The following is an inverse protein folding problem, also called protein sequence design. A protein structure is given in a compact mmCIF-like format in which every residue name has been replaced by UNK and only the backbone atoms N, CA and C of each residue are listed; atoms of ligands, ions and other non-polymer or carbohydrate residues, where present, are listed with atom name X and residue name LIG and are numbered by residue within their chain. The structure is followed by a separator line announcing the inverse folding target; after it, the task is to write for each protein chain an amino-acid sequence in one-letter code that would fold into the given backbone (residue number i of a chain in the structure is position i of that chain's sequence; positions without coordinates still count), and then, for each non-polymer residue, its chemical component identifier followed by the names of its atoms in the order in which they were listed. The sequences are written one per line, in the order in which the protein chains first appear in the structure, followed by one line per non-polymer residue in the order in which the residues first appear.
data_IF_308297866268
#
_entry.id   IF_308297866268
#
_cell.length_a   1.000
_cell.length_b   1.000
_cell.length_c   1.000
_cell.angle_alpha   90.00
_cell.angle_beta   90.00
_cell.angle_gamma   90.00
#
_symmetry.space_group_name_H-M   'P 1'
#
loop_
_entity.id
_entity.type
_entity.pdbx_description
1 polymer ?
#
# COMPACT_ATOMS: atom_id res chain seq x y z
N UNK A 1 26.67 -9.21 7.03
CA UNK A 1 26.30 -7.95 7.76
C UNK A 1 27.52 -7.18 7.94
N UNK A 2 27.78 -5.59 7.42
CA UNK A 2 28.53 -5.02 7.78
C UNK A 2 29.10 -4.80 9.21
N UNK A 3 29.98 -4.54 9.49
CA UNK A 3 29.84 -4.81 11.28
C UNK A 3 29.89 -2.96 11.79
N UNK A 4 30.16 -2.13 10.46
CA UNK A 4 30.67 -0.60 10.33
C UNK A 4 29.07 -0.03 9.77
N UNK A 5 28.35 -0.49 9.51
CA UNK A 5 27.28 -0.15 8.47
C UNK A 5 26.39 1.70 9.63
N UNK A 6 26.34 1.03 10.78
CA UNK A 6 25.60 1.78 11.69
C UNK A 6 26.65 3.10 11.69
N UNK A 7 27.94 3.16 11.34
CA UNK A 7 28.78 4.91 11.50
C UNK A 7 28.43 5.40 10.28
N UNK A 8 28.17 4.68 8.85
CA UNK A 8 28.01 5.35 7.56
C UNK A 8 26.88 6.51 7.90
N UNK A 9 25.93 6.20 8.99
CA UNK A 9 25.01 7.61 9.21
C UNK A 9 25.78 8.66 10.44
N UNK A 10 26.06 9.52 10.52
CA UNK A 10 26.36 10.61 11.00
C UNK A 10 25.34 11.08 12.21
N UNK A 11 23.62 10.87 11.52
CA UNK A 11 23.06 12.24 12.42
C UNK A 11 22.11 11.11 13.39
N UNK A 12 21.33 11.95 14.29
CA UNK A 12 20.39 10.73 14.79
C UNK A 12 19.63 9.84 14.49
N UNK A 13 19.48 8.71 15.11
CA UNK A 13 18.51 7.57 13.94
C UNK A 13 17.43 8.26 13.80
N UNK A 14 16.34 8.57 14.28
CA UNK A 14 15.06 9.80 13.98
C UNK A 14 15.29 10.40 12.72
N UNK A 15 15.88 10.83 12.54
CA UNK A 15 16.57 11.64 10.98
C UNK A 15 16.75 10.49 9.92
N UNK A 16 17.65 9.66 10.10
CA UNK A 16 17.42 8.58 8.94
C UNK A 16 15.60 7.72 9.25
N UNK A 17 14.91 7.55 10.07
CA UNK A 17 13.66 6.97 10.01
C UNK A 17 12.84 7.65 9.13
N UNK A 18 12.79 9.48 9.73
CA UNK A 18 12.08 10.19 8.53
C UNK A 18 12.12 9.91 7.09
N UNK A 19 13.62 9.81 7.04
CA UNK A 19 13.92 10.24 5.60
C UNK A 19 13.37 8.87 4.92
N UNK A 20 13.82 7.67 5.53
CA UNK A 20 13.36 6.35 4.64
C UNK A 20 11.62 6.20 5.09
N UNK A 21 10.92 7.05 5.50
CA UNK A 21 9.71 6.95 6.26
C UNK A 21 8.89 7.53 4.89
N UNK A 22 9.64 8.57 4.81
CA UNK A 22 9.03 10.02 3.20
C UNK A 22 9.69 8.98 1.96
N UNK A 23 10.30 8.60 1.73
CA UNK A 23 10.83 7.19 0.88
C UNK A 23 9.88 6.59 0.84
N UNK A 24 9.59 5.67 1.96
CA UNK A 24 8.37 4.63 1.83
C UNK A 24 6.76 5.22 1.58
N UNK A 25 6.72 6.91 1.78
CA UNK A 25 5.31 6.84 2.00
C UNK A 25 4.93 7.40 0.80
N UNK A 26 5.66 7.64 -0.28
CA UNK A 26 5.49 8.70 -1.60
C UNK A 26 4.54 7.99 -2.09
N UNK A 27 4.74 6.22 -2.34
CA UNK A 27 3.56 5.93 -3.00
C UNK A 27 2.56 5.88 -2.68
N UNK A 28 2.13 5.34 -1.60
CA UNK A 28 0.25 5.84 -1.38
C UNK A 28 0.03 7.58 -1.43
N UNK A 29 0.98 8.07 -0.68
CA UNK A 29 0.97 9.67 -0.41
C UNK A 29 0.06 10.24 -1.70
N UNK A 30 0.73 10.19 -3.06
CA UNK A 30 0.50 10.22 -4.53
C UNK A 30 -0.62 9.86 -4.71
N UNK A 31 -1.41 8.52 -4.34
CA UNK A 31 -2.66 8.05 -4.80
C UNK A 31 -3.33 9.28 -3.87
N UNK A 32 -3.38 9.11 -2.52
CA UNK A 32 -4.50 9.89 -1.87
C UNK A 32 -4.37 11.63 -2.31
N UNK A 33 -3.13 12.22 -2.36
CA UNK A 33 -3.11 13.45 -2.76
C UNK A 33 -4.06 14.29 -4.51
N UNK A 34 -4.12 12.75 -4.88
CA UNK A 34 -4.48 12.97 -6.32
C UNK A 34 -6.59 12.57 -6.25
N UNK A 35 -6.67 12.17 -5.17
CA UNK A 35 -8.25 11.72 -5.51
C UNK A 35 -9.35 12.95 -4.91
N UNK A 36 -9.15 13.63 -3.95
CA UNK A 36 -10.21 14.98 -4.25
C UNK A 36 -10.17 15.84 -5.63
N UNK A 37 -8.93 15.59 -6.10
CA UNK A 37 -9.25 16.51 -7.49
C UNK A 37 -9.52 15.77 -8.69
N UNK A 38 -10.07 14.19 -8.45
CA UNK A 38 -10.52 13.27 -9.58
C UNK A 38 -11.62 13.87 -10.24
N UNK A 39 -12.79 14.15 -9.64
CA UNK A 39 -13.88 14.68 -10.66
C UNK A 39 -13.03 16.02 -11.58
N UNK A 40 -12.61 17.12 -10.92
CA UNK A 40 -12.19 18.07 -11.51
C UNK A 40 -10.98 17.90 -12.53
N UNK A 41 -10.42 16.94 -12.67
CA UNK A 41 -9.26 16.24 -13.68
C UNK A 41 -10.26 15.57 -14.97
N UNK A 42 -11.24 14.86 -14.68
CA UNK A 42 -12.21 14.23 -15.45
C UNK A 42 -13.30 15.42 -16.70
N UNK A 43 -13.37 16.05 -15.69
CA UNK A 43 -13.99 17.48 -16.67
C UNK A 43 -12.62 18.03 -17.68
N UNK A 44 -11.49 18.29 -16.85
CA UNK A 44 -10.40 19.12 -17.45
C UNK A 44 -10.20 18.18 -18.84
N UNK A 45 -9.95 17.24 -18.64
CA UNK A 45 -9.48 16.10 -20.00
C UNK A 45 -10.64 15.31 -20.94
N UNK A 46 -11.65 15.48 -20.28
CA UNK A 46 -12.64 14.71 -21.62
C UNK A 46 -13.12 13.60 -20.44
N UNK A 47 -12.84 13.26 -19.60
CA UNK A 47 -12.36 11.73 -19.40
C UNK A 47 -13.72 11.22 -18.63
N UNK A 48 -14.29 10.21 -18.72
CA UNK A 48 -15.64 9.17 -18.33
C UNK A 48 -15.04 8.84 -16.99
N UNK A 49 -15.45 8.56 -15.67
CA UNK A 49 -14.89 7.64 -14.99
C UNK A 49 -14.46 6.82 -14.44
N UNK A 50 -14.66 5.73 -15.11
CA UNK A 50 -14.02 4.44 -15.80
C UNK A 50 -12.56 4.62 -16.49
N UNK A 51 -12.27 5.64 -17.79
CA UNK A 51 -10.95 6.05 -17.60
C UNK A 51 -9.97 6.84 -16.50
N UNK A 52 -10.55 7.56 -15.75
CA UNK A 52 -9.70 7.97 -14.67
C UNK A 52 -9.58 7.16 -13.79
N UNK A 53 -10.70 5.86 -13.29
CA UNK A 53 -10.09 4.87 -12.44
C UNK A 53 -8.75 4.00 -13.44
N UNK A 54 -8.84 3.95 -14.62
CA UNK A 54 -7.54 3.89 -15.56
C UNK A 54 -6.20 3.94 -14.81
N UNK A 55 -6.59 5.36 -14.45
CA UNK A 55 -5.14 6.11 -13.95
C UNK A 55 -4.64 5.67 -12.84
N UNK A 56 -5.47 5.38 -11.72
CA UNK A 56 -5.37 4.67 -10.70
C UNK A 56 -4.84 2.61 -10.73
N UNK A 57 -5.34 2.37 -11.78
CA UNK A 57 -4.87 0.93 -12.26
C UNK A 57 -3.94 1.09 -12.61
N UNK A 58 -3.38 1.79 -13.82
CA UNK A 58 -2.25 1.85 -14.45
C UNK A 58 -0.99 2.17 -14.07
N UNK A 59 -1.06 3.49 -12.51
CA UNK A 59 -0.26 3.40 -11.35
C UNK A 59 0.01 1.93 -10.42
N UNK A 60 -1.05 1.19 -9.91
CA UNK A 60 -1.04 0.33 -9.09
C UNK A 60 -0.57 -0.90 -9.95
N UNK A 61 -0.75 -1.55 -11.03
CA UNK A 61 -0.05 -2.35 -11.96
C UNK A 61 1.62 -1.98 -12.53
N UNK A 62 1.40 -0.67 -12.11
CA UNK A 62 3.19 -0.42 -12.44
C UNK A 62 4.16 -0.59 -11.65
N UNK A 63 3.13 -0.05 -10.24
CA UNK A 63 3.66 -0.74 -8.66
C UNK A 63 3.93 -2.13 -8.48
N UNK A 64 3.24 -2.68 -9.17
CA UNK A 64 3.14 -4.16 -8.65
C UNK A 64 4.14 -5.12 -9.70
N UNK A 65 4.11 -4.61 -10.66
CA UNK A 65 5.16 -5.20 -11.73
C UNK A 65 6.76 -4.92 -10.91
N UNK A 66 6.77 -3.68 -10.89
CA UNK A 66 8.75 -3.22 -10.13
C UNK A 66 8.59 -3.98 -9.06
N UNK A 67 7.77 -3.78 -7.76
CA UNK A 67 8.01 -4.65 -6.45
C UNK A 67 8.46 -5.73 -6.53
N UNK A 68 8.20 -6.71 -7.83
CA UNK A 68 9.22 -7.81 -8.08
C UNK A 68 10.37 -7.91 -8.45
N UNK A 69 10.94 -6.91 -9.23
CA UNK A 69 12.50 -6.19 -9.76
C UNK A 69 12.83 -5.66 -8.46
N UNK A 70 12.40 -4.57 -7.86
CA UNK A 70 13.15 -3.99 -6.83
C UNK A 70 13.78 -4.25 -5.77
N UNK A 71 13.77 -5.18 -5.49
CA UNK A 71 14.91 -6.10 -4.54
C UNK A 71 15.49 -6.28 -4.83
N UNK A 72 15.89 -7.05 -6.04
CA UNK A 72 16.87 -7.93 -6.98
C UNK A 72 17.77 -6.81 -7.48
N UNK A 73 17.20 -5.50 -7.88
CA UNK A 73 18.43 -4.51 -8.54
C UNK A 73 18.51 -3.67 -7.65
N UNK A 74 18.19 -3.52 -6.17
CA UNK A 74 19.05 -3.01 -5.26
C UNK A 74 19.90 -3.92 -4.54
N UNK A 75 19.83 -5.18 -5.08
CA UNK A 75 20.89 -6.28 -4.73
C UNK A 75 21.95 -6.22 -5.54
N UNK A 76 22.04 -5.62 -7.03
CA UNK A 76 22.94 -5.65 -7.98
C UNK A 76 23.02 -4.52 -8.08
N UNK A 77 22.62 -3.46 -8.44
CA UNK A 77 23.21 -2.23 -8.95
C UNK A 77 23.76 -1.40 -7.20
N UNK A 78 23.29 -1.97 -5.95
CA UNK A 78 23.46 -0.64 -4.67
C UNK A 78 21.85 -0.15 -4.14
N UNK A 79 22.00 -0.23 -3.16
CA UNK A 79 20.79 0.42 -2.38
C UNK A 79 20.68 2.08 -2.92
N UNK A 80 21.29 2.95 -2.74
CA UNK A 80 21.67 4.27 -2.94
C UNK A 80 21.11 4.28 -4.87
N UNK A 81 21.64 3.99 -5.71
CA UNK A 81 21.68 4.26 -6.69
C UNK A 81 19.96 3.80 -7.58
N UNK A 82 19.42 2.84 -6.96
CA UNK A 82 18.11 2.50 -7.16
C UNK A 82 17.14 3.46 -6.22
N UNK A 83 17.48 3.71 -5.16
CA UNK A 83 16.46 5.50 -4.42
C UNK A 83 16.67 6.40 -5.38
N UNK A 84 17.68 6.97 -6.12
CA UNK A 84 17.94 8.38 -6.85
C UNK A 84 17.68 7.61 -8.06
N UNK A 85 17.72 7.03 -8.73
CA UNK A 85 16.99 6.47 -10.22
C UNK A 85 15.45 6.56 -10.22
N UNK A 86 14.97 5.70 -8.84
CA UNK A 86 13.66 5.68 -8.44
C UNK A 86 12.93 7.19 -8.40
N UNK A 87 13.59 7.83 -7.56
CA UNK A 87 13.23 9.08 -7.10
C UNK A 87 12.89 10.07 -8.26
N UNK A 88 14.43 10.17 -9.03
CA UNK A 88 14.22 10.60 -10.61
C UNK A 88 13.24 10.42 -11.63
N UNK A 89 12.93 9.44 -11.66
CA UNK A 89 11.79 8.69 -12.50
C UNK A 89 10.54 9.32 -12.10
N UNK A 90 10.31 8.77 -10.53
CA UNK A 90 9.56 9.42 -9.67
C UNK A 90 8.71 10.94 -10.30
N UNK A 91 9.72 11.73 -9.95
CA UNK A 91 9.68 13.26 -10.58
C UNK A 91 9.46 13.62 -11.62
N UNK A 92 10.45 13.51 -12.86
CA UNK A 92 10.05 13.29 -14.11
C UNK A 92 8.42 12.56 -13.78
N UNK A 93 8.13 11.83 -14.08
CA UNK A 93 6.78 11.06 -14.29
C UNK A 93 5.70 12.12 -13.69
N UNK A 94 5.80 12.47 -12.36
CA UNK A 94 5.10 13.45 -12.01
C UNK A 94 4.90 15.11 -12.74
N UNK A 95 6.04 15.59 -12.98
CA UNK A 95 6.56 16.44 -13.74
C UNK A 95 5.13 16.17 -15.44
N UNK A 96 5.32 15.02 -15.82
CA UNK A 96 4.75 14.61 -16.88
C UNK A 96 3.29 14.48 -16.64
N UNK A 97 2.80 14.47 -15.69
CA UNK A 97 1.26 14.15 -15.27
C UNK A 97 1.00 15.49 -14.86
N UNK A 98 1.97 16.48 -14.81
CA UNK A 98 1.36 18.03 -14.48
C UNK A 98 1.63 18.41 -15.51
N UNK A 99 1.86 18.17 -16.55
CA UNK A 99 1.89 18.88 -18.25
C UNK A 99 0.66 18.39 -18.98
N UNK A 100 0.04 17.18 -18.80
CA UNK A 100 -0.39 16.15 -19.32
C UNK A 100 -2.15 16.82 -19.95
N UNK A 101 -2.12 16.98 -20.92
CA UNK A 101 -3.27 17.54 -21.30
C UNK A 101 -4.28 15.97 -22.21
N UNK A 102 -4.13 15.05 -21.81
CA UNK A 102 -5.12 14.22 -22.27
C UNK A 102 -5.17 12.85 -21.10
N UNK A 103 -6.27 12.21 -21.10
CA UNK A 103 -6.48 10.63 -20.35
C UNK A 103 -4.73 10.35 -20.69
N UNK A 104 -4.65 9.84 -22.11
CA UNK A 104 -3.91 9.11 -22.23
C UNK A 104 -2.45 8.96 -21.32
N UNK A 105 -2.07 10.45 -21.62
CA UNK A 105 -0.59 10.85 -21.51
C UNK A 105 -0.90 10.49 -19.75
N UNK A 106 -2.11 11.31 -19.17
CA UNK A 106 -1.92 11.10 -17.43
C UNK A 106 -1.92 9.34 -17.29
N UNK A 107 -2.75 8.65 -18.01
CA UNK A 107 -2.58 7.30 -17.87
C UNK A 107 -0.70 6.52 -18.03
N UNK A 108 0.22 7.21 -18.99
CA UNK A 108 0.82 7.24 -19.05
C UNK A 108 2.03 7.28 -18.38
N UNK A 109 2.00 8.44 -17.46
CA UNK A 109 3.34 9.21 -16.69
C UNK A 109 2.71 8.16 -15.27
N UNK A 110 1.41 8.30 -15.02
CA UNK A 110 0.85 7.34 -13.37
C UNK A 110 1.63 6.20 -13.87
N UNK A 111 1.72 5.61 -14.59
CA UNK A 111 2.17 4.34 -15.12
C UNK A 111 3.50 4.56 -14.48
N UNK A 112 4.18 5.01 -15.54
CA UNK A 112 5.79 5.35 -14.35
C UNK A 112 5.69 5.90 -13.40
N UNK A 113 5.22 6.29 -12.64
CA UNK A 113 4.72 7.04 -11.63
C UNK A 113 5.22 5.77 -10.50
N UNK A 114 3.78 5.05 -10.81
CA UNK A 114 3.53 3.94 -9.75
C UNK A 114 5.10 3.02 -10.13
N UNK A 115 5.90 2.67 -11.48
CA UNK A 115 6.35 1.50 -11.36
C UNK A 115 7.75 2.22 -10.27
N UNK A 116 7.81 3.39 -10.48
CA UNK A 116 9.23 4.18 -9.90
C UNK A 116 8.97 4.33 -7.91
N UNK A 117 7.42 4.65 -7.94
CA UNK A 117 7.56 5.01 -6.44
C UNK A 117 7.53 3.44 -4.75
N UNK A 118 7.35 1.89 -5.87
CA UNK A 118 7.95 0.76 -5.02
C UNK A 118 9.46 1.15 -4.63
N UNK A 119 10.15 1.18 -5.41
CA UNK A 119 11.98 1.85 -4.94
C UNK A 119 11.81 2.31 -3.25
N UNK A 120 11.36 3.32 -3.17
CA UNK A 120 11.83 3.73 -1.62
C UNK A 120 11.36 2.97 -0.70
N UNK A 121 9.78 2.17 -0.98
CA UNK A 121 9.27 1.39 0.38
C UNK A 121 10.05 0.13 0.21
N UNK A 122 10.88 -0.90 -0.85
CA UNK A 122 11.25 -1.77 -1.00
C UNK A 122 12.62 -1.55 -0.07
N UNK A 123 13.25 -0.59 -0.37
CA UNK A 123 14.88 -0.62 -0.79
C UNK A 123 15.47 0.14 0.91
N UNK A 124 14.29 1.12 1.52
CA UNK A 124 14.28 1.73 3.14
C UNK A 124 14.38 0.52 4.14
N UNK A 125 13.35 -0.64 3.69
CA UNK A 125 13.58 -1.75 5.29
C UNK A 125 15.27 -2.59 4.53
N UNK A 126 15.52 -2.36 3.23
CA UNK A 126 16.55 -3.32 3.56
C UNK A 126 18.04 -2.09 3.72
N UNK A 127 17.66 -1.04 3.62
CA UNK A 127 18.74 -0.25 4.56
C UNK A 127 18.96 -0.41 5.87
N UNK A 128 17.39 -0.58 6.32
CA UNK A 128 17.09 -0.98 7.63
C UNK A 128 18.37 -2.06 8.56
N UNK A 129 17.71 -3.18 7.70
CA UNK A 129 18.56 -4.54 8.03
C UNK A 129 20.18 -4.00 7.79
N UNK A 130 20.56 -3.54 6.47
CA UNK A 130 21.96 -3.38 6.60
C UNK A 130 22.85 -2.40 7.09
N UNK A 131 22.14 -1.98 7.89
CA UNK A 131 22.16 -0.94 8.64
C UNK A 131 22.57 -1.22 10.46
N UNK A 132 21.41 -2.12 10.68
CA UNK A 132 21.37 -1.96 12.59
C UNK A 132 21.35 -3.22 12.67
N UNK A 133 21.24 -3.94 13.80
CA UNK A 133 21.41 -5.20 14.78
C UNK A 133 19.82 -5.39 14.40
N UNK A 134 19.38 -6.45 14.94
CA UNK A 134 18.13 -6.89 15.11
C UNK A 134 16.95 -6.13 15.87
N UNK A 135 17.69 -5.82 16.87
CA UNK A 135 16.60 -5.02 17.98
C UNK A 135 16.50 -3.37 17.66
N UNK A 136 17.84 -2.97 16.91
CA UNK A 136 17.61 -1.69 16.67
C UNK A 136 16.60 -1.24 15.24
N UNK A 137 17.16 -2.10 14.41
CA UNK A 137 16.69 -2.55 13.35
C UNK A 137 14.71 -2.50 13.53
N UNK A 138 14.24 -3.22 14.14
CA UNK A 138 12.97 -3.54 14.73
C UNK A 138 12.57 -1.59 15.26
N UNK A 139 13.56 -1.30 15.92
CA UNK A 139 12.92 0.23 16.82
C UNK A 139 12.86 1.37 15.45
N UNK A 140 13.89 0.96 14.70
CA UNK A 140 13.99 2.04 13.62
C UNK A 140 12.49 2.13 12.87
N UNK A 141 12.28 0.25 12.48
CA UNK A 141 11.63 -0.11 11.49
C UNK A 141 10.06 0.63 12.10
N UNK A 142 9.82 0.44 13.08
CA UNK A 142 8.32 1.35 13.75
C UNK A 142 8.57 2.31 14.09
N UNK A 143 9.64 3.48 14.12
CA UNK A 143 9.29 4.48 13.90
C UNK A 143 8.66 4.85 12.65
N UNK A 144 9.80 4.10 11.50
CA UNK A 144 9.48 4.18 9.81
C UNK A 144 8.05 4.21 9.81
N UNK A 145 7.34 3.25 10.57
CA UNK A 145 5.60 2.51 10.53
C UNK A 145 4.77 3.58 10.79
N UNK A 146 5.39 4.36 11.73
CA UNK A 146 4.57 5.40 12.43
C UNK A 146 4.27 6.58 11.52
N UNK A 147 5.92 7.34 11.67
CA UNK A 147 5.66 8.10 9.52
C UNK A 147 4.64 7.59 9.23
N UNK A 148 4.94 6.66 8.49
CA UNK A 148 4.10 6.01 7.13
C UNK A 148 2.67 6.35 7.35
N UNK A 149 2.08 5.88 8.22
CA UNK A 149 0.54 6.16 8.95
C UNK A 149 0.41 7.22 9.00
N UNK A 150 0.68 8.45 9.32
CA UNK A 150 0.33 9.64 8.68
C UNK A 150 -0.09 9.90 7.23
N UNK A 151 0.96 9.96 6.37
CA UNK A 151 0.72 10.59 5.24
C UNK A 151 -0.46 10.04 4.34
N UNK A 152 -1.33 9.03 4.69
CA UNK A 152 -2.57 9.01 3.86
C UNK A 152 -3.53 9.87 4.67
N UNK A 153 -3.87 10.07 5.97
CA UNK A 153 -4.49 11.31 6.46
C UNK A 153 -4.18 12.51 6.25
N UNK A 154 -2.72 12.95 5.81
CA UNK A 154 -2.41 14.21 5.57
C UNK A 154 -2.98 14.74 4.19
N UNK A 155 -2.22 13.61 3.36
CA UNK A 155 -2.50 13.48 1.57
C UNK A 155 -3.86 14.21 1.06
N UNK A 156 -5.13 13.38 1.58
CA UNK A 156 -6.31 14.22 1.08
C UNK A 156 -6.36 15.43 1.07
N UNK A 157 -5.81 15.95 2.37
CA UNK A 157 -5.83 17.40 2.72
C UNK A 157 -4.96 18.20 2.04
N UNK A 158 -3.95 17.91 1.91
CA UNK A 158 -2.97 18.29 1.02
C UNK A 158 -4.02 18.69 -0.66
N UNK A 159 -4.20 17.54 -0.76
CA UNK A 159 -4.74 17.11 -2.16
C UNK A 159 -6.11 18.19 -2.49
N UNK A 160 -6.65 18.32 -1.43
CA UNK A 160 -7.95 19.04 -1.51
C UNK A 160 -8.02 20.80 -1.50
N UNK A 161 -6.78 20.73 -0.88
CA UNK A 161 -6.56 22.30 -0.89
C UNK A 161 -5.34 22.75 -2.00
N UNK A 162 -4.66 22.33 -2.30
CA UNK A 162 -4.37 22.25 -3.79
C UNK A 162 -5.46 22.50 -4.91
N UNK A 163 -6.24 21.47 -4.78
CA UNK A 163 -7.10 21.10 -6.15
C UNK A 163 -7.83 22.89 -5.74
N UNK A 164 -8.66 23.06 -4.73
CA UNK A 164 -9.34 24.51 -4.25
C UNK A 164 -9.15 25.27 -4.67
N UNK A 165 -7.66 25.55 -4.38
CA UNK A 165 -7.04 26.84 -4.96
C UNK A 165 -6.17 27.76 -5.31
N UNK A 166 -5.90 26.25 -6.43
CA UNK A 166 -4.85 26.36 -7.61
C UNK A 166 -5.84 25.47 -8.85
N UNK A 167 -5.45 24.40 -9.06
CA UNK A 167 -5.84 23.47 -9.71
C UNK A 167 -5.41 22.10 -9.88
N UNK A 168 -5.75 21.14 -10.13
CA UNK A 168 -5.50 19.67 -10.40
C UNK A 168 -3.85 19.37 -10.77
N UNK A 169 -3.28 20.43 -11.88
CA UNK A 169 -2.10 20.50 -12.14
C UNK A 169 -1.18 20.53 -10.84
N UNK A 170 -1.37 21.69 -9.98
CA UNK A 170 -1.07 21.82 -8.69
C UNK A 170 -0.54 20.55 -7.87
N UNK A 171 -1.18 19.71 -8.24
CA UNK A 171 -1.12 18.45 -6.99
C UNK A 171 0.40 17.67 -7.59
N UNK A 172 0.22 17.34 -9.31
CA UNK A 172 1.28 16.73 -9.59
C UNK A 172 2.58 18.01 -9.25
N UNK A 173 2.10 19.41 -9.37
CA UNK A 173 4.07 20.19 -9.08
C UNK A 173 4.15 20.10 -8.09
N UNK A 174 3.17 19.68 -7.01
CA UNK A 174 3.60 19.69 -5.72
C UNK A 174 4.33 17.63 -5.79
N UNK A 175 4.13 16.97 -5.98
CA UNK A 175 4.33 15.56 -6.15
C UNK A 175 5.60 15.58 -6.23
N UNK A 176 5.81 16.42 -8.08
CA UNK A 176 7.42 16.63 -8.28
C UNK A 176 8.41 17.00 -7.82
N UNK A 177 7.92 18.51 -7.32
CA UNK A 177 8.73 19.24 -5.93
C UNK A 177 9.03 18.56 -4.57
N UNK A 178 7.79 17.25 -3.67
CA UNK A 178 8.65 16.68 -2.96
C UNK A 178 9.48 15.57 -3.22
N UNK A 179 9.20 15.34 -4.72
CA UNK A 179 9.89 14.06 -5.17
C UNK A 179 11.77 15.12 -5.17
N UNK A 180 12.07 15.86 -5.84
CA UNK A 180 12.62 16.56 -6.40
C UNK A 180 13.91 16.71 -4.88
N UNK A 181 12.96 17.32 -3.81
CA UNK A 181 13.66 17.55 -2.60
C UNK A 181 13.89 16.14 -1.82
N UNK A 182 13.06 14.99 -1.82
CA UNK A 182 13.39 13.27 -1.73
C UNK A 182 14.70 13.05 -2.23
N UNK A 183 14.95 13.60 -3.34
CA UNK A 183 15.56 13.31 -4.48
C UNK A 183 17.14 13.64 -3.96
N UNK A 184 16.87 15.28 -4.23
CA UNK A 184 18.23 15.65 -3.34
C UNK A 184 18.44 15.48 -1.87
N UNK A 185 18.05 15.14 -0.98
CA UNK A 185 17.86 14.74 0.23
C UNK A 185 18.58 13.21 0.53
N UNK A 186 18.08 12.65 -0.45
CA UNK A 186 18.92 11.12 -0.50
C UNK A 186 20.25 10.91 -1.11
N UNK A 187 20.54 11.97 -2.34
CA UNK A 187 22.05 12.40 -2.73
C UNK A 187 22.50 12.70 -1.74
N UNK A 188 22.25 13.45 -0.82
CA UNK A 188 23.21 14.21 0.08
C UNK A 188 23.75 13.60 1.17
N UNK A 189 22.44 12.92 1.63
CA UNK A 189 22.88 12.08 2.76
C UNK A 189 22.54 10.11 2.67
N UNK A 190 22.02 9.83 1.97
CA UNK A 190 21.56 8.69 1.81
C UNK A 190 23.22 7.79 2.02
N UNK A 191 23.67 7.21 2.72
CA UNK A 191 25.01 6.32 2.71
C UNK A 191 24.98 5.24 1.97
N UNK A 192 25.62 4.53 0.83
CA UNK A 192 25.44 3.35 0.26
C UNK A 192 25.75 2.00 1.18
N UNK A 193 24.76 1.67 1.41
CA UNK A 193 24.69 0.45 2.57
C UNK A 193 24.95 -0.96 1.99
N UNK A 194 25.14 -1.39 0.51
CA UNK A 194 25.57 -2.55 0.58
C UNK A 194 27.22 -2.55 0.19
N UNK A 195 27.87 -3.10 0.26
CA UNK A 195 29.17 -3.49 -0.32
C UNK A 195 29.26 -4.27 -1.29
N UNK A 196 30.35 -3.56 -2.59
CA UNK A 196 30.24 -3.84 -4.08
C UNK A 196 30.91 -5.25 -4.00
N UNK A 197 31.34 -5.78 -2.77
CA UNK A 197 31.52 -7.13 -2.62
C UNK A 197 30.69 -8.41 -2.35
N UNK A 198 28.88 -7.44 -1.44
CA UNK A 198 28.06 -8.07 -1.38
C UNK A 198 26.77 -7.90 -2.61
N UNK A 199 27.16 -7.37 -3.59
CA UNK A 199 26.38 -7.59 -5.13
C UNK A 199 26.22 -8.95 -5.65
N UNK A 200 24.95 -8.93 -6.04
CA UNK A 200 24.37 -10.41 -6.76
C UNK A 200 24.48 -9.60 -7.70
N UNK A 201 24.68 -10.75 -8.91
CA UNK A 201 24.40 -10.30 -10.27
C UNK A 201 22.87 -10.61 -10.49
N UNK A 202 22.36 -9.78 -11.06
CA UNK A 202 20.81 -9.76 -11.59
C UNK A 202 20.15 -10.77 -12.81
N UNK A 203 19.66 -11.92 -11.90
CA UNK A 203 19.54 -12.70 -12.96
C UNK A 203 17.89 -13.39 -12.92
N UNK A 204 17.56 -12.57 -13.79
CA UNK A 204 16.19 -13.08 -14.27
C UNK A 204 15.10 -14.01 -13.80
N UNK A 205 15.78 -14.66 -14.63
CA UNK A 205 15.49 -16.45 -15.15
C UNK A 205 15.50 -17.17 -13.50
N UNK A 206 16.37 -16.92 -13.06
CA UNK A 206 16.30 -17.22 -11.71
C UNK A 206 15.97 -16.99 -10.48
N UNK A 207 15.09 -15.75 -10.65
CA UNK A 207 14.39 -15.27 -10.09
C UNK A 207 12.72 -15.21 -10.36
N UNK A 208 12.64 -15.59 -11.58
CA UNK A 208 10.94 -15.31 -12.10
C UNK A 208 11.10 -17.16 -12.00
N UNK A 209 12.15 -18.06 -11.42
CA UNK A 209 11.88 -19.31 -11.30
C UNK A 209 11.71 -19.51 -9.87
N UNK A 210 12.16 -19.02 -8.86
CA UNK A 210 12.10 -18.71 -7.88
C UNK A 210 10.55 -18.28 -7.37
N UNK A 211 9.89 -16.82 -8.05
CA UNK A 211 8.46 -17.07 -7.87
C UNK A 211 7.88 -17.92 -8.35
N UNK A 212 7.90 -18.39 -9.56
CA UNK A 212 7.21 -19.50 -10.44
C UNK A 212 6.67 -20.79 -9.18
N UNK A 213 7.37 -21.09 -8.92
CA UNK A 213 7.87 -22.05 -7.18
C UNK A 213 7.33 -21.50 -6.44
N UNK A 214 7.10 -20.24 -5.46
CA UNK A 214 6.10 -20.40 -4.67
C UNK A 214 4.50 -20.13 -5.03
N UNK A 215 4.57 -19.37 -6.17
CA UNK A 215 3.21 -19.12 -6.80
C UNK A 215 2.54 -20.93 -7.27
N UNK A 216 3.02 -21.85 -6.82
CA UNK A 216 2.65 -23.01 -6.60
C UNK A 216 2.83 -23.87 -5.69
N UNK A 217 3.34 -22.82 -4.83
CA UNK A 217 2.75 -23.55 -3.59
C UNK A 217 1.11 -22.80 -2.77
N UNK A 218 0.41 -23.99 -2.59
CA UNK A 218 -1.20 -23.63 -2.41
C UNK A 218 -1.44 -22.93 -0.99
N UNK A 219 -0.81 -23.46 0.12
CA UNK A 219 -0.80 -22.84 1.43
C UNK A 219 -0.33 -21.38 1.45
N UNK A 220 1.02 -21.48 1.14
CA UNK A 220 1.62 -19.79 0.59
C UNK A 220 0.51 -19.29 0.16
N UNK A 221 0.15 -19.32 -1.22
CA UNK A 221 -1.17 -18.78 -1.74
C UNK A 221 -2.15 -18.47 -0.93
N UNK A 222 -2.75 -19.63 0.39
CA UNK A 222 -4.40 -19.48 0.04
C UNK A 222 -3.71 -18.20 1.55
N UNK A 223 -2.79 -18.67 2.24
CA UNK A 223 -2.27 -17.18 3.21
C UNK A 223 -2.21 -15.82 2.77
N UNK A 224 -1.56 -15.77 1.87
CA UNK A 224 -1.25 -14.51 0.74
C UNK A 224 -2.93 -13.78 0.56
N UNK A 225 -4.02 -14.89 -0.30
CA UNK A 225 -5.41 -14.64 -0.33
C UNK A 225 -6.10 -14.09 0.95
N UNK A 226 -5.75 -14.78 1.92
CA UNK A 226 -6.40 -14.89 3.02
C UNK A 226 -6.36 -13.27 3.93
N UNK A 227 -5.31 -12.71 3.57
CA UNK A 227 -5.01 -11.69 4.30
C UNK A 227 -4.94 -10.49 2.77
N UNK A 228 -4.53 -10.77 2.04
CA UNK A 228 -4.80 -9.45 0.91
C UNK A 228 -6.13 -9.60 0.23
N UNK A 229 -7.10 -10.13 -0.09
CA UNK A 229 -8.21 -10.39 -1.00
C UNK A 229 -9.15 -9.45 0.29
N UNK A 230 -8.88 -9.49 1.60
CA UNK A 230 -9.98 -9.02 2.47
C UNK A 230 -8.76 -7.43 2.65
N UNK A 231 -8.05 -7.17 1.95
CA UNK A 231 -8.07 -5.78 2.51
C UNK A 231 -8.57 -5.13 0.67
N UNK A 232 -8.71 -5.57 0.19
CA UNK A 232 -9.37 -4.91 -1.50
C UNK A 232 -11.07 -4.46 -0.88
N UNK A 233 -11.26 -4.75 0.27
CA UNK A 233 -12.56 -4.82 0.86
C UNK A 233 -13.22 -3.28 1.55
N UNK A 234 -11.39 -2.76 1.70
CA UNK A 234 -11.65 -1.70 2.48
C UNK A 234 -11.19 -0.70 1.53
N UNK A 235 -9.64 -1.28 0.97
CA UNK A 235 -8.94 -0.36 -0.39
C UNK A 235 -9.79 0.25 -1.41
N UNK A 236 -11.16 -0.78 -1.70
CA UNK A 236 -11.92 -0.37 -2.55
C UNK A 236 -12.83 1.05 -2.44
N UNK A 237 -13.10 1.08 -1.44
CA UNK A 237 -13.79 2.22 -0.91
C UNK A 237 -12.74 3.61 -0.51
N UNK A 238 -11.52 3.49 -0.90
CA UNK A 238 -10.05 4.60 -1.32
C UNK A 238 -10.08 4.72 -2.18
N UNK A 239 -10.40 4.13 -3.76
CA UNK A 239 -10.19 4.03 -4.64
C UNK A 239 -11.91 4.13 -5.59
N UNK A 240 -13.02 4.17 -4.72
CA UNK A 240 -14.10 5.13 -5.22
C UNK A 240 -14.31 6.41 -4.18
N UNK A 241 -13.15 7.00 -3.57
CA UNK A 241 -13.38 7.91 -2.80
C UNK A 241 -14.06 8.89 -3.69
N UNK A 242 -14.18 9.25 -4.67
CA UNK A 242 -14.32 10.50 -5.41
C UNK A 242 -16.01 10.36 -5.89
N UNK A 243 -16.31 9.18 -6.33
CA UNK A 243 -17.96 8.97 -5.72
C UNK A 243 -18.14 8.91 -4.37
N UNK A 244 -17.83 7.88 -3.54
CA UNK A 244 -18.17 7.09 -2.36
C UNK A 244 -18.55 8.76 -1.35
N UNK A 245 -17.37 9.75 -1.47
CA UNK A 245 -17.33 10.95 -0.88
C UNK A 245 -18.18 11.78 -1.08
N UNK A 246 -17.52 12.36 -2.50
CA UNK A 246 -18.18 13.28 -3.29
C UNK A 246 -19.72 13.29 -3.94
N UNK A 247 -20.12 11.84 -4.36
CA UNK A 247 -21.02 12.45 -4.86
C UNK A 247 -22.36 11.61 -3.83
N UNK A 248 -21.88 10.39 -3.22
CA UNK A 248 -22.95 9.42 -2.55
C UNK A 248 -23.12 10.44 -1.06
N UNK A 249 -21.79 11.10 -0.42
CA UNK A 249 -22.16 11.73 0.77
C UNK A 249 -22.05 12.95 0.71
N UNK A 250 -22.08 13.52 -0.44
CA UNK A 250 -21.91 15.05 -1.00
C UNK A 250 -20.73 15.49 0.07
N UNK A 251 -19.29 14.82 0.20
CA UNK A 251 -18.21 16.06 0.80
C UNK A 251 -17.36 16.76 0.08
N UNK A 252 -17.67 17.88 0.11
CA UNK A 252 -16.29 18.86 -0.47
C UNK A 252 -14.90 18.12 -0.59
N UNK A 253 -14.17 18.24 -1.62
CA UNK A 253 -12.42 17.54 -1.75
C UNK A 253 -11.66 17.76 -0.38
N UNK A 254 -12.12 19.57 0.34
CA UNK A 254 -11.10 19.38 1.51
C UNK A 254 -11.71 18.50 2.53
N UNK A 255 -12.79 17.75 2.59
CA UNK A 255 -13.10 17.50 3.66
C UNK A 255 -13.29 15.63 3.73
N UNK A 256 -12.75 14.77 2.59
CA UNK A 256 -12.36 13.68 2.51
C UNK A 256 -11.77 13.16 3.53
N UNK A 257 -10.09 13.90 3.85
CA UNK A 257 -9.21 13.69 5.05
C UNK A 257 -10.08 12.93 6.07
N UNK A 258 -11.33 13.00 6.65
CA UNK A 258 -11.82 12.60 7.74
C UNK A 258 -12.70 10.87 7.52
N UNK A 259 -12.85 10.61 6.44
CA UNK A 259 -12.72 9.23 6.10
C UNK A 259 -10.99 8.67 6.28
N UNK A 260 -9.97 9.15 5.48
CA UNK A 260 -8.99 8.79 5.61
C UNK A 260 -8.11 8.78 7.22
N UNK A 261 -8.48 9.67 7.82
CA UNK A 261 -8.26 9.21 9.50
C UNK A 261 -8.76 8.29 10.38
N UNK A 262 -10.07 8.27 10.25
CA UNK A 262 -10.98 7.53 10.54
C UNK A 262 -10.66 5.96 10.08
N UNK A 263 -10.50 5.51 8.21
CA UNK A 263 -9.80 4.06 8.25
C UNK A 263 -8.56 3.94 8.67
N UNK A 264 -7.56 4.76 8.83
CA UNK A 264 -6.28 4.72 9.34
C UNK A 264 -5.83 4.16 10.61
N UNK A 265 -7.18 5.69 11.78
CA UNK A 265 -7.20 5.40 12.71
C UNK A 265 -7.37 3.78 13.28
N UNK A 266 -8.76 3.21 12.47
CA UNK A 266 -8.86 1.82 12.30
C UNK A 266 -7.81 1.01 12.60
N UNK A 267 -6.99 0.74 10.98
CA UNK A 267 -5.47 0.17 10.87
C UNK A 267 -4.83 0.33 12.05
N UNK A 268 -4.37 1.24 12.94
CA UNK A 268 -3.47 1.48 13.62
C UNK A 268 -3.67 1.17 14.95
N UNK A 269 -4.73 0.87 15.63
CA UNK A 269 -5.67 0.46 16.23
C UNK A 269 -5.44 -0.95 16.34
N UNK A 270 -5.84 -1.81 15.17
CA UNK A 270 -6.08 -3.01 15.03
C UNK A 270 -4.23 -3.72 15.19
N UNK A 271 -3.67 -2.99 14.57
CA UNK A 271 -2.13 -2.89 14.69
C UNK A 271 -1.39 -3.01 16.18
N UNK A 272 -2.45 -1.92 16.76
CA UNK A 272 -1.70 -1.88 18.06
C UNK A 272 -2.03 -2.72 19.10
N UNK A 273 -3.44 -3.47 18.85
CA UNK A 273 -3.85 -4.51 19.62
C UNK A 273 -3.13 -5.62 19.49
N UNK A 274 -3.29 -5.80 18.17
CA UNK A 274 -2.16 -6.84 17.41
C UNK A 274 -0.92 -7.06 18.17
N UNK A 275 -0.01 -6.44 18.51
CA UNK A 275 0.96 -6.25 19.00
C UNK A 275 1.06 -6.27 20.61
N UNK A 276 0.11 -6.01 21.40
CA UNK A 276 -0.46 -6.43 22.37
C UNK A 276 -0.96 -7.43 22.91
N UNK A 277 -1.58 -8.02 22.07
CA UNK A 277 -1.87 -9.60 21.78
C UNK A 277 -0.84 -10.58 21.95
N UNK A 278 0.15 -9.86 21.27
CA UNK A 278 1.09 -10.89 20.84
C UNK A 278 2.04 -11.74 21.65
N UNK A 279 1.86 -13.10 21.77
CA UNK A 279 2.26 -13.78 22.97
C UNK A 279 1.56 -14.10 23.74
N UNK A 280 0.16 -13.41 24.11
CA UNK A 280 -0.64 -13.32 25.20
C UNK A 280 -2.00 -14.52 24.60
N UNK A 281 -2.26 -14.65 23.29
CA UNK A 281 -3.14 -15.29 22.88
C UNK A 281 -2.49 -16.50 21.56
N UNK A 282 -2.86 -17.25 21.07
CA UNK A 282 -2.90 -18.60 19.57
C UNK A 282 -2.83 -17.81 18.84
N UNK A 283 -2.19 -17.40 17.41
CA UNK A 283 -2.16 -17.17 16.03
C UNK A 283 -3.36 -16.99 15.36
N UNK A 284 -4.00 -18.55 15.70
CA UNK A 284 -5.18 -18.32 15.45
C UNK A 284 -6.72 -17.99 15.72
N UNK A 285 -6.31 -17.72 16.74
CA UNK A 285 -7.62 -16.75 17.93
C UNK A 285 -7.86 -15.63 17.09
N UNK A 286 -6.34 -14.56 17.45
CA UNK A 286 -6.13 -13.51 16.85
C UNK A 286 -7.06 -13.45 15.34
N UNK A 287 -6.19 -14.33 14.24
CA UNK A 287 -7.12 -14.59 13.16
C UNK A 287 -8.32 -14.37 13.25
N UNK A 288 -9.43 -15.29 13.99
CA UNK A 288 -10.17 -15.67 14.20
C UNK A 288 -10.75 -14.22 14.47
N UNK A 289 -10.58 -13.59 15.14
CA UNK A 289 -11.53 -12.74 15.90
C UNK A 289 -11.25 -11.27 14.89
N UNK A 290 -10.01 -10.84 14.28
CA UNK A 290 -10.09 -10.41 13.25
C UNK A 290 -11.04 -10.50 11.78
N UNK A 291 -10.96 -11.83 11.44
CA UNK A 291 -12.12 -12.57 10.64
C UNK A 291 -13.79 -12.02 10.96
N UNK A 292 -13.90 -12.50 12.28
CA UNK A 292 -15.30 -12.38 12.84
C UNK A 292 -15.70 -10.65 13.42
N UNK A 293 -14.90 -10.02 13.22
CA UNK A 293 -15.33 -8.38 13.13
C UNK A 293 -15.55 -8.49 11.73
N UNK A 294 -14.08 -8.36 10.56
CA UNK A 294 -14.85 -8.09 9.80
C UNK A 294 -16.02 -8.79 8.64
N UNK A 295 -16.41 -9.89 9.53
CA UNK A 295 -17.63 -10.26 8.66
C UNK A 295 -18.89 -9.20 9.66
N UNK A 296 -19.28 -9.48 10.68
CA UNK A 296 -20.04 -9.04 11.21
C UNK A 296 -20.38 -7.40 10.95
N UNK A 297 -19.41 -6.31 11.12
CA UNK A 297 -19.31 -5.29 10.00
C UNK A 297 -19.60 -4.91 8.87
N UNK A 298 -19.24 -6.26 8.05
CA UNK A 298 -19.37 -6.09 6.50
C UNK A 298 -20.96 -6.46 6.45
N UNK A 299 -21.44 -7.36 7.06
CA UNK A 299 -23.14 -7.72 7.18
C UNK A 299 -24.14 -6.21 7.75
N UNK A 300 -23.48 -5.84 8.78
CA UNK A 300 -23.78 -4.39 9.30
C UNK A 300 -24.12 -3.41 8.15
N UNK A 301 -22.88 -3.39 7.42
CA UNK A 301 -22.65 -2.58 6.39
C UNK A 301 -23.71 -2.47 5.07
N UNK A 302 -23.78 -3.71 4.76
CA UNK A 302 -24.85 -4.14 4.15
C UNK A 302 -26.40 -3.77 4.54
N UNK A 303 -26.79 -4.08 5.71
CA UNK A 303 -28.20 -3.94 6.17
C UNK A 303 -28.21 -2.12 6.71
N UNK A 304 -27.32 -1.98 6.64
CA UNK A 304 -27.24 -0.38 6.71
C UNK A 304 -27.58 0.88 5.12
N UNK A 305 -26.76 -0.06 4.39
CA UNK A 305 -27.03 0.23 3.17
C UNK A 305 -28.67 -0.03 2.70
N UNK A 306 -28.68 -1.13 2.98
CA UNK A 306 -30.22 -1.57 2.65
C UNK A 306 -31.78 -0.78 3.30
N UNK A 307 -31.55 -0.23 4.51
CA UNK A 307 -32.46 0.25 5.22
C UNK A 307 -32.50 1.43 5.50
N UNK A 308 -30.98 2.12 5.31
CA UNK A 308 -30.81 3.70 5.15
C UNK A 308 -30.39 4.19 4.07
N UNK A 309 -30.74 5.48 3.56
CA UNK A 309 -29.90 6.44 2.63
C UNK A 309 -28.31 6.50 3.07
N UNK A 310 -27.48 7.00 2.27
CA UNK A 310 -25.70 7.09 2.40
C UNK A 310 -25.74 8.32 3.30
N UNK A 311 -25.53 8.50 4.70
CA UNK A 311 -24.85 9.68 5.15
C UNK A 311 -23.82 9.79 5.75
N UNK A 312 -23.06 10.55 5.79
CA UNK A 312 -21.57 10.97 6.29
C UNK A 312 -21.31 10.38 7.92
N UNK A 313 -22.32 10.58 8.68
CA UNK A 313 -22.56 10.27 10.42
C UNK A 313 -21.85 8.96 10.21
N UNK A 314 -22.74 8.15 9.74
CA UNK A 314 -22.56 6.41 9.73
C UNK A 314 -21.50 5.78 8.86
N UNK A 315 -21.64 6.11 7.59
CA UNK A 315 -21.22 5.44 6.32
C UNK A 315 -19.78 5.07 6.31
N UNK A 316 -19.21 5.68 7.33
CA UNK A 316 -17.66 5.68 6.84
C UNK A 316 -16.93 4.59 8.07
N UNK A 317 -17.61 4.72 9.17
CA UNK A 317 -17.30 3.83 10.17
C UNK A 317 -17.23 2.57 10.56
N UNK A 318 -18.06 1.82 9.48
CA UNK A 318 -18.00 0.36 9.37
C UNK A 318 -17.01 -0.31 7.87
N UNK A 319 -16.18 0.93 7.64
CA UNK A 319 -14.79 0.68 6.81
C UNK A 319 -13.81 1.14 7.93
N UNK A 320 -13.71 1.82 8.64
CA UNK A 320 -13.02 2.09 9.70
C UNK A 320 -12.59 0.69 11.02
N UNK A 321 -13.84 0.48 11.42
CA UNK A 321 -13.87 -1.30 11.74
C UNK A 321 -13.38 -2.37 11.38
N UNK A 322 -13.91 -2.51 9.81
CA UNK A 322 -13.38 -3.29 8.83
C UNK A 322 -11.88 -3.22 9.09
N UNK A 323 -11.07 -2.11 8.90
CA UNK A 323 -10.19 -1.92 8.72
C UNK A 323 -9.16 -2.43 10.10
N UNK A 324 -9.63 -1.78 11.08
CA UNK A 324 -9.27 -2.52 12.44
C UNK A 324 -9.66 -3.86 12.49
N UNK A 325 -10.24 -4.71 11.85
CA UNK A 325 -10.35 -6.09 11.79
C UNK A 325 -9.46 -7.15 11.22
N UNK A 326 -9.17 -6.19 10.15
CA UNK A 326 -8.05 -6.58 9.10
C UNK A 326 -6.86 -6.49 9.83
N UNK A 327 -6.50 -5.28 9.86
CA UNK A 327 -5.40 -4.99 10.84
C UNK A 327 -4.32 -5.59 11.83
N UNK A 328 -5.65 -5.95 12.53
CA UNK A 328 -5.70 -7.37 13.90
C UNK A 328 -4.92 -8.42 13.22
N UNK A 329 -5.44 -8.91 12.17
CA UNK A 329 -4.90 -10.59 12.14
C UNK A 329 -3.54 -10.60 11.14
N UNK A 330 -3.74 -9.70 10.15
CA UNK A 330 -2.92 -9.40 9.06
C UNK A 330 -1.09 -9.63 9.28
N UNK A 331 -0.50 -9.05 10.76
CA UNK A 331 0.65 -9.45 10.93
C UNK A 331 0.92 -11.05 10.94
N UNK A 332 0.01 -12.05 11.70
CA UNK A 332 -0.05 -12.74 12.06
C UNK A 332 0.00 -13.92 11.23
N UNK A 333 -1.33 -13.87 9.88
CA UNK A 333 -1.40 -14.03 8.51
C UNK A 333 0.38 -14.02 7.64
N UNK A 334 0.85 -13.02 8.25
CA UNK A 334 1.76 -12.68 7.17
C UNK A 334 3.07 -13.33 7.65
N UNK A 335 3.15 -13.44 9.01
CA UNK A 335 4.22 -14.17 9.70
C UNK A 335 4.19 -15.99 8.91
N UNK A 336 2.82 -16.33 9.30
CA UNK A 336 2.24 -17.95 8.66
C UNK A 336 2.49 -18.46 7.24
N UNK A 337 2.36 -17.17 6.30
CA UNK A 337 2.82 -17.17 5.09
C UNK A 337 4.39 -16.94 4.88
N UNK A 338 4.76 -16.29 5.34
CA UNK A 338 6.90 -16.37 5.43
C UNK A 338 7.54 -17.90 5.67
N UNK A 339 6.74 -17.94 7.43
CA UNK A 339 7.15 -19.44 7.50
C UNK A 339 6.92 -20.75 6.68
N UNK A 340 5.89 -20.73 5.85
CA UNK A 340 5.90 -21.58 4.64
C UNK A 340 7.24 -21.94 3.85
N UNK A 341 8.24 -20.69 3.76
CA UNK A 341 9.47 -20.71 3.12
C UNK A 341 10.39 -20.18 4.15
N UNK A 342 10.67 -20.35 4.50
CA UNK A 342 12.09 -19.85 5.33
C UNK A 342 13.37 -19.63 4.87
N UNK A 343 13.94 -20.12 3.57
CA UNK A 343 14.76 -20.21 3.11
C UNK A 343 15.04 -18.49 2.27
N UNK A 344 13.67 -18.60 1.50
CA UNK A 344 13.16 -17.46 0.73
C UNK A 344 12.17 -16.80 1.35
N UNK A 345 11.99 -16.40 2.39
CA UNK A 345 11.24 -15.26 3.41
C UNK A 345 11.10 -13.81 2.82
N UNK A 346 12.23 -13.32 1.87
CA UNK A 346 12.39 -12.28 1.12
C UNK A 346 11.66 -12.06 -0.66
N UNK A 347 11.74 -13.32 -0.97
CA UNK A 347 10.87 -13.80 -2.17
C UNK A 347 9.87 -13.67 -1.97
N UNK A 348 8.89 -14.28 -0.92
CA UNK A 348 7.99 -14.60 -0.20
C UNK A 348 7.54 -13.59 -0.03
N UNK A 349 7.94 -12.53 0.68
CA UNK A 349 7.44 -10.89 0.74
C UNK A 349 7.05 -10.16 -0.49
N UNK A 350 8.29 -10.72 -1.32
CA UNK A 350 7.95 -9.82 -2.99
C UNK A 350 6.68 -10.49 -3.44
N UNK A 351 6.64 -11.11 -3.42
CA UNK A 351 5.63 -12.27 -4.10
C UNK A 351 4.19 -11.84 -3.50
N UNK A 352 4.20 -11.72 -2.39
CA UNK A 352 3.25 -11.41 -1.35
C UNK A 352 2.72 -10.11 -1.76
N UNK A 353 3.39 -8.56 -2.01
CA UNK A 353 3.09 -7.70 -2.20
C UNK A 353 3.03 -7.16 -3.39
N UNK A 354 3.68 -8.06 -4.57
CA UNK A 354 3.31 -7.80 -6.34
C UNK A 354 1.84 -8.21 -6.52
N UNK A 355 1.56 -9.98 -5.53
CA UNK A 355 0.05 -10.13 -5.70
C UNK A 355 -1.02 -8.87 -5.26
N UNK A 356 -0.56 -9.06 -4.13
CA UNK A 356 -1.48 -7.96 -3.21
C UNK A 356 -1.37 -6.38 -4.33
N UNK A 357 -0.56 -6.26 -4.92
CA UNK A 357 -1.06 -4.89 -5.62
C UNK A 357 -1.69 -5.03 -6.90
N UNK A 358 -1.38 -6.32 -7.57
CA UNK A 358 -1.93 -6.62 -8.60
C UNK A 358 -3.76 -6.77 -8.53
N UNK A 359 -3.88 -7.29 -7.42
CA UNK A 359 -5.47 -7.17 -6.69
C UNK A 359 -5.87 -5.73 -6.70
N UNK A 360 -5.20 -4.78 -5.97
CA UNK A 360 -5.61 -3.75 -6.11
C UNK A 360 -5.43 -2.81 -7.06
N UNK A 361 -5.04 -3.25 -8.43
CA UNK A 361 -4.44 -2.87 -9.65
C UNK A 361 -6.21 -3.75 -10.53
N UNK A 362 -6.49 -4.48 -10.05
CA UNK A 362 -7.76 -5.29 -10.76
C UNK A 362 -9.00 -4.33 -10.26
N UNK A 363 -8.90 -4.34 -8.74
CA UNK A 363 -10.04 -4.12 -8.02
C UNK A 363 -10.30 -2.44 -9.18
N UNK A 364 -9.26 -1.57 -8.80
CA UNK A 364 -9.12 0.05 -9.80
C UNK A 364 -9.85 -0.39 -11.00
N UNK A 365 -9.60 -1.03 -11.73
CA UNK A 365 -9.49 -1.13 -13.23
C UNK A 365 -10.92 -1.77 -13.52
N UNK A 366 -11.38 -2.69 -12.64
CA UNK A 366 -12.38 -3.86 -12.99
C UNK A 366 -13.53 -3.67 -11.86
N UNK A 367 -13.10 -3.53 -10.47
CA UNK A 367 -14.57 -3.92 -9.76
C UNK A 367 -15.18 -2.63 -9.36
N UNK A 368 -14.03 -1.20 -9.16
CA UNK A 368 -14.48 0.05 -8.70
C UNK A 368 -15.12 0.62 -9.60
N UNK A 369 -15.13 0.54 -11.27
CA UNK A 369 -16.23 0.73 -12.23
C UNK A 369 -17.25 0.58 -12.03
N UNK A 370 -17.47 -0.87 -11.92
CA UNK A 370 -18.70 -2.08 -11.83
C UNK A 370 -19.67 -1.23 -10.83
N UNK A 371 -18.62 -1.25 -9.36
CA UNK A 371 -19.63 -1.31 -8.51
C UNK A 371 -19.65 0.56 -7.74
N UNK A 372 -19.10 1.84 -7.94
CA UNK A 372 -19.06 2.84 -7.03
C UNK A 372 -20.13 3.66 -7.06
N UNK A 373 -21.05 3.16 -8.41
CA UNK A 373 -22.42 4.14 -8.32
C UNK A 373 -23.86 3.56 -7.73
N UNK A 374 -23.17 2.84 -6.47
CA UNK A 374 -23.70 2.26 -5.55
C UNK A 374 -23.52 1.72 -4.41
N UNK A 375 -23.49 2.87 -3.08
CA UNK A 375 -22.96 2.23 -2.17
C UNK A 375 -23.53 0.83 -1.31
N UNK A 376 -24.75 0.56 -1.89
CA UNK A 376 -24.85 -1.09 -1.58
C UNK A 376 -23.67 -2.41 -2.41
N UNK A 377 -24.09 -1.72 -3.78
CA UNK A 377 -22.77 -2.35 -4.25
C UNK A 377 -21.50 -2.42 -3.94
N UNK A 378 -21.33 -1.55 -3.12
CA UNK A 378 -19.75 -1.37 -2.58
C UNK A 378 -20.02 -2.53 -1.11
N UNK A 379 -20.74 -2.10 -0.92
CA UNK A 379 -21.48 -3.28 0.64
C UNK A 379 -20.86 -4.40 0.45
N UNK A 380 -21.59 -4.73 -0.75
CA UNK A 380 -21.92 -6.10 -1.12
C UNK A 380 -20.38 -6.77 -1.23
N UNK A 381 -20.16 -5.97 -2.48
CA UNK A 381 -18.25 -6.42 -2.94
C UNK A 381 -17.95 -6.44 -1.75
N UNK A 382 -17.56 -5.82 -1.17
CA UNK A 382 -16.34 -5.82 0.39
C UNK A 382 -17.06 -7.07 1.09
N UNK A 383 -18.23 -7.28 1.02
CA UNK A 383 -18.55 -9.05 1.94
C UNK A 383 -18.15 -9.96 1.01
N UNK A 384 -18.55 -9.73 -0.13
CA UNK A 384 -17.98 -11.27 -0.83
C UNK A 384 -16.35 -10.90 -1.12
N UNK A 385 -15.12 -9.98 -0.89
CA UNK A 385 -13.71 -9.87 -1.22
C UNK A 385 -13.01 -10.39 0.37
N UNK A 386 -14.03 -10.03 1.24
CA UNK A 386 -14.00 -10.46 2.62
C UNK A 386 -14.25 -11.99 2.74
N UNK A 387 -15.60 -12.61 2.45
CA UNK A 387 -15.72 -13.65 2.24
C UNK A 387 -14.39 -14.72 1.35
N UNK A 388 -14.16 -14.52 0.47
CA UNK A 388 -13.02 -14.69 -0.85
C UNK A 388 -11.99 -14.98 0.75
N UNK A 389 -11.71 -14.00 1.44
CA UNK A 389 -10.21 -14.22 2.16
C UNK A 389 -10.63 -15.33 3.66
N UNK A 390 -11.80 -15.01 3.89
CA UNK A 390 -12.78 -16.07 4.85
C UNK A 390 -12.28 -17.89 4.25
N UNK A 391 -12.63 -17.82 3.28
CA UNK A 391 -12.54 -19.17 2.80
C UNK A 391 -11.17 -19.72 2.72
N UNK A 392 -10.51 -18.86 1.92
CA UNK A 392 -9.10 -18.90 1.59
C UNK A 392 -8.20 -19.68 3.46
N UNK A 393 -8.85 -18.97 4.22
CA UNK A 393 -8.16 -18.62 5.86
C UNK A 393 -8.44 -20.28 6.27
N UNK A 394 -9.93 -20.70 6.12
CA UNK A 394 -10.43 -21.90 6.31
C UNK A 394 -9.88 -23.44 5.74
N UNK A 395 -9.68 -23.29 4.19
CA UNK A 395 -9.12 -24.07 3.68
C UNK A 395 -7.62 -24.30 4.03
N UNK A 396 -6.68 -23.18 4.40
CA UNK A 396 -5.23 -23.41 4.38
C UNK A 396 -5.26 -24.13 6.27
N UNK A 397 -5.88 -23.62 7.29
CA UNK A 397 -5.80 -23.51 8.68
C UNK A 397 -5.66 -25.15 9.24
N UNK A 398 -6.63 -26.09 8.53
CA UNK A 398 -6.06 -27.53 9.01
C UNK A 398 -5.10 -28.22 8.42
N UNK A 399 -4.80 -27.72 7.24
CA UNK A 399 -3.32 -28.12 6.58
C UNK A 399 -1.96 -27.51 7.50
N UNK A 400 -1.95 -26.19 7.79
CA UNK A 400 -1.31 -26.00 8.75
C UNK A 400 -1.31 -26.79 10.41
N UNK A 401 -1.73 -27.15 10.39
CA UNK A 401 -1.76 -28.35 11.84
C UNK A 401 -1.47 -29.53 11.83
N UNK A 402 -1.28 -30.14 10.14
CA UNK A 402 -0.59 -31.33 9.66
C UNK A 402 0.92 -31.06 9.56
N UNK A 403 1.90 -30.04 9.65
CA UNK A 403 2.90 -29.93 9.68
C UNK A 403 3.40 -31.06 10.97
N UNK A 404 4.08 -31.61 11.10
CA UNK A 404 5.43 -32.06 11.66
C UNK A 404 6.11 -30.94 12.32
N UNK A 405 6.79 -30.02 13.31
CA UNK A 405 6.94 -29.09 14.05
C UNK A 405 8.59 -29.88 13.80
#
# INVERSE_FOLDING_TARGET
MNPDAHLLWRGPRWTLAVLLACLGMLGPFSIDTYLPAFAGIATSVGATPVQMQQTLSSYLLGFAVMNLFHGALSDSLGRRPLVLGGMALFTLASVGCALSNTIGELVFYRALQGMSAGAGMVVSRAIIRDMFPPVDAQRVMSQVTIFFGVAPAVAPMVGGLLFVHADWHAIFWFLAGVGAVLWLANWRWLPETLHQAARQPFNVRNLLRGYWQLARNPRFLALVLASGIPFNGMFMYVLAAPVFLGEHLQLGPTQFFWFFTLTIGGIMGGAWVSGRLAGRIKPRHQIRHGLLIMLLISLANVALNLLFEPHWAWAMLPIAVFSFGWSLMVPVVTLLALDQVPDRRGMASSVQSCLASLANAAVAGVLVPLVMHSTLALAVTSLGLMGIGLAAWVWVKPRLETQPA
#
